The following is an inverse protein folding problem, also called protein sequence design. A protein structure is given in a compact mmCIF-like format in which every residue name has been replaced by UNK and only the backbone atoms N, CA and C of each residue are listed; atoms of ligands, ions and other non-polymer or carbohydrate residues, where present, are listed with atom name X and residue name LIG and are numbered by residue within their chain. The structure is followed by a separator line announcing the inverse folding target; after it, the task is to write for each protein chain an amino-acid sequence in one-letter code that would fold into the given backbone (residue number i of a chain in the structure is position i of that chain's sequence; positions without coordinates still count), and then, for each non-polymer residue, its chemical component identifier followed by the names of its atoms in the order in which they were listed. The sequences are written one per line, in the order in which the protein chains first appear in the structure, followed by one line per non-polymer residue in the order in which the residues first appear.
data_IF_806707809284
#
_entry.id   IF_806707809284
#
_cell.length_a   1.000
_cell.length_b   1.000
_cell.length_c   1.000
_cell.angle_alpha   90.00
_cell.angle_beta   90.00
_cell.angle_gamma   90.00
#
_symmetry.space_group_name_H-M   'P 1'
#
loop_
_entity.id
_entity.type
_entity.pdbx_description
1 polymer ?
#
# COMPACT_ATOMS: atom_id res chain seq x y z
N UNK A 1 -22.07 -3.63 -53.16
CA UNK A 1 -21.85 -4.62 -52.23
C UNK A 1 -20.69 -4.43 -51.91
N UNK A 2 -20.06 -4.64 -50.52
CA UNK A 2 -18.42 -4.35 -50.30
C UNK A 2 -18.11 -5.42 -50.70
N UNK A 3 -16.67 -5.55 -51.45
CA UNK A 3 -16.03 -6.26 -51.82
C UNK A 3 -14.70 -6.55 -51.31
N UNK A 4 -14.01 -7.75 -51.93
CA UNK A 4 -12.38 -7.76 -50.99
C UNK A 4 -11.49 -7.29 -51.05
N UNK A 5 -11.81 -6.31 -52.09
CA UNK A 5 -10.49 -4.88 -52.20
C UNK A 5 -11.52 -3.26 -51.57
N UNK A 6 -12.24 -2.78 -51.66
CA UNK A 6 -12.57 -2.52 -50.14
C UNK A 6 -12.69 -2.83 -49.25
N UNK A 7 -12.96 -3.84 -48.57
CA UNK A 7 -12.34 -4.12 -47.10
C UNK A 7 -11.31 -3.97 -46.57
N UNK A 8 -10.30 -4.25 -47.79
CA UNK A 8 -8.51 -4.26 -47.70
C UNK A 8 -8.23 -3.00 -47.37
N UNK A 9 -8.94 -1.87 -48.27
CA UNK A 9 -8.00 -0.60 -48.28
C UNK A 9 -9.35 -0.04 -46.99
N UNK A 10 -10.22 -0.47 -46.55
CA UNK A 10 -10.88 0.09 -45.10
C UNK A 10 -10.08 -0.37 -43.79
N UNK A 11 -9.23 -1.27 -44.17
CA UNK A 11 -8.40 -2.03 -43.12
C UNK A 11 -6.98 -0.84 -43.15
N UNK A 12 -6.28 -0.18 -44.56
CA UNK A 12 -5.72 0.26 -44.66
C UNK A 12 -5.79 1.52 -43.89
N UNK A 13 -7.11 2.32 -44.09
CA UNK A 13 -7.48 3.28 -43.42
C UNK A 13 -7.39 3.44 -42.54
N UNK A 14 -7.92 2.83 -41.63
CA UNK A 14 -8.06 2.65 -40.08
C UNK A 14 -6.71 2.36 -39.57
N UNK A 15 -5.77 1.65 -40.38
CA UNK A 15 -4.94 1.46 -39.37
C UNK A 15 -3.52 2.45 -39.52
N UNK A 16 -3.76 3.48 -40.68
CA UNK A 16 -3.02 5.02 -40.97
C UNK A 16 -2.84 5.86 -39.72
N UNK A 17 -3.92 5.94 -38.77
CA UNK A 17 -3.89 6.70 -38.03
C UNK A 17 -4.39 8.08 -38.21
N UNK A 18 -4.69 8.42 -39.57
CA UNK A 18 -5.49 9.53 -40.40
C UNK A 18 -6.64 9.46 -40.77
N UNK A 19 -7.85 8.12 -40.16
CA UNK A 19 -9.07 8.01 -40.99
C UNK A 19 -9.92 8.63 -41.09
N UNK A 20 -9.66 9.85 -40.05
CA UNK A 20 -10.41 11.19 -40.61
C UNK A 20 -10.55 12.14 -41.70
N UNK A 21 -9.14 12.04 -42.19
CA UNK A 21 -8.52 12.68 -43.49
C UNK A 21 -8.72 11.94 -44.72
N UNK A 22 -8.03 10.95 -44.59
CA UNK A 22 -8.66 9.70 -45.48
C UNK A 22 -9.74 9.43 -46.09
N UNK A 23 -10.95 9.46 -45.31
CA UNK A 23 -12.30 9.25 -45.28
C UNK A 23 -12.85 9.99 -46.66
N UNK A 24 -12.50 11.20 -47.11
CA UNK A 24 -13.18 11.62 -48.17
C UNK A 24 -12.82 10.73 -49.65
N UNK A 25 -11.58 10.96 -49.53
CA UNK A 25 -10.35 9.96 -50.83
C UNK A 25 -11.16 8.29 -50.78
N UNK A 26 -11.48 7.92 -49.32
CA UNK A 26 -12.41 5.96 -49.62
C UNK A 26 -13.61 6.47 -50.17
N UNK A 27 -14.28 7.31 -49.76
CA UNK A 27 -15.48 7.63 -50.44
C UNK A 27 -15.82 7.85 -51.87
N UNK A 28 -14.79 8.57 -52.39
CA UNK A 28 -14.74 9.00 -53.77
C UNK A 28 -14.20 7.57 -54.40
N UNK A 29 -13.58 6.91 -54.29
CA UNK A 29 -12.83 5.78 -54.86
C UNK A 29 -14.35 4.65 -54.36
N UNK A 30 -15.38 4.44 -53.50
CA UNK A 30 -16.15 3.56 -53.44
C UNK A 30 -17.70 4.28 -53.34
N UNK A 31 -17.60 5.54 -53.97
CA UNK A 31 -19.34 6.29 -54.12
C UNK A 31 -20.44 5.36 -53.96
N UNK A 32 -20.70 3.80 -54.00
CA UNK A 32 -21.53 3.08 -54.38
C UNK A 32 -22.03 2.74 -52.50
N UNK A 33 -20.58 2.63 -51.68
CA UNK A 33 -20.63 2.09 -50.64
C UNK A 33 -21.52 3.24 -49.81
N UNK A 34 -22.70 3.20 -48.55
CA UNK A 34 -22.56 4.18 -47.46
C UNK A 34 -21.94 3.76 -46.82
N UNK A 35 -20.94 4.53 -46.26
CA UNK A 35 -20.05 4.56 -45.00
C UNK A 35 -19.68 5.39 -44.26
N UNK A 36 -19.49 4.92 -42.88
CA UNK A 36 -19.62 6.45 -41.87
C UNK A 36 -18.75 5.82 -40.90
N UNK A 37 -17.89 6.54 -40.64
CA UNK A 37 -16.78 6.42 -39.64
C UNK A 37 -17.29 7.05 -37.92
N UNK A 38 -16.99 6.24 -37.32
CA UNK A 38 -17.40 6.39 -35.79
C UNK A 38 -16.09 6.98 -34.45
N UNK A 39 -15.98 7.79 -33.93
CA UNK A 39 -14.86 7.92 -33.08
C UNK A 39 -15.32 7.93 -31.45
N UNK A 40 -14.61 7.03 -30.74
CA UNK A 40 -14.92 7.27 -28.99
C UNK A 40 -13.78 7.83 -28.47
N UNK A 41 -13.58 8.77 -27.51
CA UNK A 41 -12.62 8.48 -26.50
C UNK A 41 -12.69 8.16 -25.58
N UNK A 42 -11.38 7.52 -25.45
CA UNK A 42 -11.98 6.66 -24.06
C UNK A 42 -11.91 7.22 -22.86
N UNK A 43 -12.13 7.21 -21.54
CA UNK A 43 -12.27 7.69 -20.26
C UNK A 43 -10.96 7.52 -19.21
N UNK A 44 -10.11 6.76 -20.13
CA UNK A 44 -9.06 6.65 -18.91
C UNK A 44 -7.68 6.82 -19.07
N UNK A 45 -7.51 6.69 -20.61
CA UNK A 45 -6.21 7.23 -21.00
C UNK A 45 -6.42 8.46 -22.69
N UNK A 46 -7.94 8.61 -22.58
CA UNK A 46 -8.18 9.96 -23.46
C UNK A 46 -8.12 9.81 -25.34
N UNK A 47 -7.49 8.52 -25.03
CA UNK A 47 -7.43 8.11 -26.74
C UNK A 47 -8.20 7.84 -27.18
N UNK A 48 -8.26 8.29 -28.66
CA UNK A 48 -9.28 8.26 -29.80
C UNK A 48 -9.19 7.42 -30.59
N UNK A 49 -10.05 6.61 -30.78
CA UNK A 49 -10.39 5.04 -31.39
C UNK A 49 -11.89 5.70 -32.87
N UNK A 50 -11.42 4.51 -33.69
CA UNK A 50 -12.06 4.89 -35.10
C UNK A 50 -13.05 3.81 -35.55
N UNK A 51 -14.02 3.57 -35.58
CA UNK A 51 -14.62 2.14 -35.88
C UNK A 51 -15.22 2.63 -37.23
N UNK A 52 -14.82 2.04 -38.84
CA UNK A 52 -15.67 1.94 -39.66
C UNK A 52 -16.75 1.12 -39.98
N UNK A 53 -18.16 2.29 -39.99
CA UNK A 53 -19.18 1.22 -40.71
C UNK A 53 -19.57 1.01 -41.83
N UNK A 54 -19.71 -0.07 -42.97
CA UNK A 54 -20.17 -0.26 -43.85
C UNK A 54 -21.35 -0.72 -43.84
N UNK A 55 -22.60 -0.04 -45.03
CA UNK A 55 -23.72 -0.58 -45.03
C UNK A 55 -23.66 -1.30 -46.50
N UNK A 56 -24.27 -2.38 -46.89
CA UNK A 56 -24.36 -3.31 -48.02
C UNK A 56 -25.97 -2.78 -48.20
N UNK A 57 -25.84 -3.14 -49.47
CA UNK A 57 -27.49 -2.19 -50.44
C UNK A 57 -28.52 -3.67 -49.51
N UNK A 58 -28.58 -4.99 -48.91
CA UNK A 58 -29.27 -6.07 -48.45
C UNK A 58 -29.50 -5.55 -47.14
N UNK A 59 -29.17 -4.44 -46.16
CA UNK A 59 -29.57 -4.16 -45.29
C UNK A 59 -28.65 -4.55 -43.97
N UNK A 60 -27.94 -5.55 -44.45
CA UNK A 60 -26.31 -5.64 -44.06
C UNK A 60 -25.53 -4.59 -43.43
N UNK A 61 -24.52 -4.52 -42.18
CA UNK A 61 -24.04 -3.43 -41.94
C UNK A 61 -22.45 -4.28 -41.56
N UNK A 62 -21.34 -3.72 -42.15
CA UNK A 62 -20.11 -4.42 -41.56
C UNK A 62 -19.67 -3.64 -40.91
N UNK A 63 -19.17 -3.69 -39.53
CA UNK A 63 -18.11 -3.13 -39.03
C UNK A 63 -16.73 -3.33 -38.68
N UNK A 64 -16.08 -2.34 -38.81
CA UNK A 64 -14.45 -2.93 -38.96
C UNK A 64 -13.73 -1.83 -38.05
N UNK A 65 -12.70 -2.18 -37.19
CA UNK A 65 -12.02 -1.68 -36.36
C UNK A 65 -10.61 -2.46 -36.08
N UNK A 66 -9.91 -0.84 -36.10
CA UNK A 66 -8.99 -1.29 -36.31
C UNK A 66 -7.84 -0.88 -34.61
N UNK A 67 -7.13 -1.99 -34.04
CA UNK A 67 -6.62 -1.15 -32.53
C UNK A 67 -4.58 -1.91 -32.59
N UNK A 68 -3.88 -1.08 -32.07
CA UNK A 68 -2.67 -1.42 -31.77
C UNK A 68 -2.67 -2.57 -30.94
N UNK A 69 -1.73 -3.17 -31.32
CA UNK A 69 -1.16 -4.40 -30.05
C UNK A 69 -1.48 -4.32 -29.11
N UNK A 70 -1.89 -5.53 -28.40
CA UNK A 70 -2.52 -5.60 -26.96
C UNK A 70 -3.80 -4.71 -26.42
N UNK A 71 -4.28 -3.99 -27.27
CA UNK A 71 -6.03 -2.69 -27.22
C UNK A 71 -6.78 -4.15 -27.46
N UNK A 72 -8.12 -3.51 -27.15
CA UNK A 72 -9.30 -4.36 -27.75
C UNK A 72 -9.86 -3.51 -29.11
N UNK A 73 -10.49 -4.33 -30.17
CA UNK A 73 -11.36 -3.60 -30.94
C UNK A 73 -12.48 -3.01 -29.83
N UNK A 74 -13.15 -2.24 -31.24
CA UNK A 74 -14.46 -1.31 -30.38
C UNK A 74 -15.43 -2.52 -30.31
N UNK A 75 -15.86 -3.16 -31.16
CA UNK A 75 -16.59 -4.08 -30.99
C UNK A 75 -16.64 -4.71 -29.29
N UNK A 76 -15.70 -5.18 -28.80
CA UNK A 76 -15.24 -6.14 -27.77
C UNK A 76 -15.07 -4.54 -26.66
N UNK A 77 -15.27 -3.42 -26.66
CA UNK A 77 -15.30 -2.53 -25.50
C UNK A 77 -16.23 -2.62 -25.10
N UNK A 78 -16.87 -2.89 -23.76
CA UNK A 78 -18.11 -2.94 -23.47
C UNK A 78 -19.00 -4.22 -23.47
N UNK A 79 -17.95 -5.10 -23.62
CA UNK A 79 -18.28 -6.51 -23.17
C UNK A 79 -17.23 -6.93 -22.46
N UNK A 80 -17.68 -6.22 -21.01
CA UNK A 80 -16.71 -6.73 -19.81
C UNK A 80 -16.97 -8.14 -19.75
N UNK A 81 -15.88 -9.46 -19.37
CA UNK A 81 -15.86 -10.45 -19.32
C UNK A 81 -17.04 -10.18 -18.14
N UNK A 82 -18.05 -11.52 -18.07
CA UNK A 82 -18.94 -11.44 -16.86
C UNK A 82 -18.57 -11.73 -15.58
N UNK A 83 -17.58 -12.30 -15.63
CA UNK A 83 -16.46 -12.13 -14.46
C UNK A 83 -16.04 -11.10 -14.23
N UNK A 84 -15.63 -9.97 -14.92
CA UNK A 84 -14.99 -9.08 -14.38
C UNK A 84 -16.00 -8.01 -13.48
N UNK A 85 -17.09 -7.83 -13.71
CA UNK A 85 -18.41 -7.68 -12.61
C UNK A 85 -18.43 -8.38 -11.63
N UNK A 86 -17.99 -9.46 -11.18
CA UNK A 86 -18.00 -10.71 -10.26
C UNK A 86 -16.93 -10.24 -9.16
N UNK A 87 -17.82 -10.08 -7.97
CA UNK A 87 -16.72 -10.08 -6.67
C UNK A 87 -15.73 -11.66 -6.92
N UNK A 88 -17.07 -12.46 -6.06
CA UNK A 88 -17.38 -13.75 -5.73
C UNK A 88 -18.30 -14.73 -6.47
N UNK A 89 -18.29 -15.77 -6.60
CA UNK A 89 -19.48 -17.13 -6.06
C UNK A 89 -19.54 -17.76 -5.50
N UNK A 90 -20.92 -17.78 -4.77
CA UNK A 90 -20.96 -18.75 -3.58
C UNK A 90 -22.66 -19.96 -3.76
N UNK A 91 -21.86 -21.19 -4.06
CA UNK A 91 -22.85 -21.90 -4.24
C UNK A 91 -23.48 -21.91 -5.81
N UNK A 92 -22.74 -21.28 -6.83
CA UNK A 92 -23.45 -20.81 -7.87
C UNK A 92 -23.96 -19.87 -7.56
N UNK A 93 -24.16 -18.76 -7.05
CA UNK A 93 -24.89 -17.36 -6.79
C UNK A 93 -23.68 -16.14 -6.69
N UNK A 94 -23.80 -15.84 -8.01
CA UNK A 94 -22.85 -15.08 -8.14
C UNK A 94 -22.89 -13.81 -7.53
N UNK A 95 -22.09 -12.99 -7.26
CA UNK A 95 -21.86 -11.78 -6.41
C UNK A 95 -21.39 -10.53 -7.12
N UNK A 96 -21.69 -9.57 -7.62
CA UNK A 96 -21.46 -8.27 -8.16
C UNK A 96 -20.62 -7.24 -7.59
N UNK A 97 -19.47 -6.77 -7.82
CA UNK A 97 -18.58 -6.00 -7.39
C UNK A 97 -19.79 -4.56 -6.45
N UNK A 98 -20.19 -4.22 -7.73
CA UNK A 98 -21.16 -3.22 -7.15
C UNK A 98 -21.64 -3.62 -5.87
N UNK A 99 -22.32 -4.87 -6.17
CA UNK A 99 -23.31 -4.96 -4.82
C UNK A 99 -22.58 -5.29 -3.62
N UNK A 100 -21.47 -6.47 -3.57
CA UNK A 100 -20.03 -6.48 -2.82
C UNK A 100 -19.41 -4.95 -1.74
N UNK A 101 -19.37 -4.11 -2.83
CA UNK A 101 -19.17 -2.64 -2.61
C UNK A 101 -20.47 -2.42 -1.30
N UNK A 102 -21.76 -2.35 -1.80
CA UNK A 102 -22.52 -1.97 -1.24
C UNK A 102 -22.51 -2.83 0.23
N UNK A 103 -22.40 -4.10 -0.02
CA UNK A 103 -22.71 -4.48 1.45
C UNK A 103 -21.02 -4.36 2.07
N UNK A 104 -20.34 -3.78 1.84
CA UNK A 104 -19.14 -3.15 2.56
C UNK A 104 -19.32 -2.08 2.74
N UNK A 105 -20.73 -1.33 2.93
CA UNK A 105 -20.67 -0.16 3.50
C UNK A 105 -19.83 0.32 4.73
N UNK A 106 -20.65 -0.72 5.38
CA UNK A 106 -19.47 -0.42 7.25
C UNK A 106 -18.22 -0.42 7.25
N UNK A 107 -17.27 -0.74 5.90
CA UNK A 107 -16.32 -0.48 5.94
C UNK A 107 -15.37 0.69 5.38
N UNK A 108 -16.47 1.36 5.07
CA UNK A 108 -16.11 2.40 4.54
C UNK A 108 -16.46 3.49 5.45
N UNK A 109 -17.41 3.40 6.61
CA UNK A 109 -17.53 3.86 7.74
C UNK A 109 -16.03 3.96 9.04
N UNK A 110 -15.39 2.57 8.80
CA UNK A 110 -13.84 2.77 8.83
C UNK A 110 -13.16 3.09 8.20
N UNK A 111 -12.83 4.73 8.22
CA UNK A 111 -11.58 5.68 7.76
C UNK A 111 -10.41 5.00 7.21
N UNK A 112 -9.98 3.78 7.44
CA UNK A 112 -8.78 3.47 7.77
C UNK A 112 -8.65 2.59 5.72
N UNK A 113 -9.73 2.54 5.40
CA UNK A 113 -9.60 1.43 4.15
C UNK A 113 -9.76 2.67 2.99
N UNK A 114 -10.27 3.84 3.01
CA UNK A 114 -10.68 4.73 2.41
C UNK A 114 -9.17 5.76 2.38
N UNK A 115 -8.93 5.86 3.41
CA UNK A 115 -7.66 6.58 3.75
C UNK A 115 -6.00 5.66 3.35
N UNK A 116 -5.90 4.89 3.31
CA UNK A 116 -5.33 3.37 2.51
C UNK A 116 -5.69 3.87 0.85
N UNK A 117 -6.71 3.50 0.70
CA UNK A 117 -6.98 3.71 -1.16
C UNK A 117 -6.50 5.47 -1.40
N UNK A 118 -6.93 6.30 -0.97
CA UNK A 118 -6.54 7.39 -1.26
C UNK A 118 -5.33 8.09 -1.35
N UNK A 119 -4.21 7.10 -0.06
CA UNK A 119 -2.79 7.39 0.30
C UNK A 119 -2.38 6.33 -0.70
N UNK A 120 -2.66 5.56 -1.19
CA UNK A 120 -2.25 4.66 -2.55
C UNK A 120 -2.38 4.95 -3.94
N UNK A 121 -3.64 6.22 -4.08
CA UNK A 121 -4.04 6.80 -5.65
C UNK A 121 -2.72 8.07 -5.64
N UNK A 122 -2.64 8.19 -4.57
CA UNK A 122 -1.75 10.10 -4.56
C UNK A 122 -0.08 8.98 -4.49
N UNK A 123 0.39 8.35 -3.65
CA UNK A 123 1.55 7.54 -4.29
C UNK A 123 1.73 7.16 -5.59
N UNK A 124 0.62 6.68 -6.74
CA UNK A 124 1.30 6.02 -7.72
C UNK A 124 1.08 7.54 -8.82
N UNK A 125 -0.04 8.69 -8.16
CA UNK A 125 0.34 9.28 -8.80
C UNK A 125 1.47 10.44 -9.36
N UNK A 126 2.40 10.34 -8.37
CA UNK A 126 3.62 10.62 -7.87
C UNK A 126 4.86 9.74 -8.55
N UNK A 127 4.64 8.58 -8.50
CA UNK A 127 5.24 7.55 -9.35
C UNK A 127 5.11 7.55 -10.94
N UNK A 128 4.08 7.91 -11.24
CA UNK A 128 3.68 8.38 -12.98
C UNK A 128 3.88 9.88 -13.46
N UNK A 129 4.02 10.85 -12.44
CA UNK A 129 4.68 11.76 -12.54
C UNK A 129 6.07 11.63 -13.39
N UNK A 130 6.62 11.50 -12.50
CA UNK A 130 8.06 11.08 -12.80
C UNK A 130 8.42 9.71 -12.69
N UNK A 131 8.64 8.91 -13.73
CA UNK A 131 8.96 7.08 -13.56
C UNK A 131 10.00 7.74 -13.56
N UNK A 132 10.46 6.94 -12.30
CA UNK A 132 12.67 6.68 -12.77
C UNK A 132 12.73 4.77 -12.34
N UNK A 133 13.32 4.63 -13.40
CA UNK A 133 13.54 2.96 -13.08
C UNK A 133 14.53 2.79 -11.80
N UNK A 134 13.99 1.72 -11.44
CA UNK A 134 14.81 0.84 -10.43
C UNK A 134 15.89 0.17 -10.82
N UNK A 135 17.57 0.21 -10.66
CA UNK A 135 18.43 -0.84 -10.67
C UNK A 135 18.30 -2.25 -10.71
N UNK A 136 18.76 -3.00 -11.13
CA UNK A 136 18.81 -4.44 -10.35
C UNK A 136 19.55 -4.48 -9.56
N UNK A 137 20.08 -3.59 -8.76
CA UNK A 137 20.87 -4.05 -7.42
C UNK A 137 19.50 -3.65 -6.64
N UNK A 138 19.11 -2.34 -6.82
CA UNK A 138 17.56 -1.87 -6.38
C UNK A 138 16.60 -2.86 -5.96
N UNK A 139 16.10 -3.51 -7.11
CA UNK A 139 14.91 -4.32 -7.07
C UNK A 139 15.64 -5.43 -6.48
N UNK A 140 16.66 -6.12 -6.13
CA UNK A 140 17.31 -7.29 -5.50
C UNK A 140 17.40 -7.13 -4.01
N UNK A 141 18.22 -5.83 -3.51
CA UNK A 141 18.02 -5.20 -2.19
C UNK A 141 16.68 -5.51 -1.79
N UNK A 142 15.73 -4.67 -2.56
CA UNK A 142 14.24 -4.90 -2.03
C UNK A 142 13.45 -6.16 -1.72
N UNK A 143 13.72 -7.11 -2.99
CA UNK A 143 13.48 -8.45 -2.72
C UNK A 143 13.87 -8.96 -1.12
N UNK A 144 15.03 -8.99 -1.37
CA UNK A 144 15.92 -9.71 -0.17
C UNK A 144 15.25 -8.51 1.34
N UNK A 145 14.57 -7.04 1.32
CA UNK A 145 13.63 -6.53 2.23
C UNK A 145 12.71 -7.42 2.53
N UNK A 146 11.89 -7.55 1.58
CA UNK A 146 10.76 -8.00 0.87
C UNK A 146 10.44 -9.34 1.70
N UNK A 147 11.24 -10.37 1.52
CA UNK A 147 11.77 -11.54 2.19
C UNK A 147 11.84 -11.44 3.58
N UNK A 148 13.00 -10.97 4.24
CA UNK A 148 13.46 -10.46 5.56
C UNK A 148 11.89 -10.30 6.31
N UNK A 149 11.39 -9.07 5.89
CA UNK A 149 10.29 -8.63 6.65
C UNK A 149 9.03 -9.97 7.10
N UNK A 150 8.78 -10.72 5.96
CA UNK A 150 8.73 -11.78 6.04
C UNK A 150 8.39 -12.93 6.67
N UNK A 151 10.15 -13.25 6.68
CA UNK A 151 10.59 -14.37 7.23
C UNK A 151 10.88 -15.33 6.03
N UNK A 152 10.89 -14.81 4.56
CA UNK A 152 10.69 -15.76 3.83
C UNK A 152 12.12 -16.30 3.21
N UNK A 153 12.69 -16.70 4.28
CA UNK A 153 14.34 -17.07 4.13
C UNK A 153 14.83 -18.00 3.20
N UNK A 154 14.10 -18.73 2.85
CA UNK A 154 14.08 -19.64 1.70
C UNK A 154 13.87 -19.92 0.20
N UNK A 155 14.29 -20.48 -0.47
CA UNK A 155 13.66 -20.70 -2.05
C UNK A 155 12.14 -21.22 -1.95
N UNK A 156 12.04 -22.53 -0.76
CA UNK A 156 10.87 -23.26 -0.72
C UNK A 156 10.10 -22.14 -0.09
N UNK A 157 9.98 -21.30 1.74
CA UNK A 157 9.56 -20.61 1.72
C UNK A 157 8.28 -19.16 0.59
N UNK A 158 9.18 -18.91 0.09
CA UNK A 158 9.02 -17.77 -1.07
C UNK A 158 7.99 -18.53 -2.42
N UNK A 159 8.22 -19.82 -2.56
CA UNK A 159 7.01 -20.58 -3.36
C UNK A 159 6.19 -20.50 -2.82
N UNK A 160 6.31 -21.54 -1.41
CA UNK A 160 4.77 -21.38 -0.64
C UNK A 160 3.97 -20.13 -0.45
N UNK A 161 4.68 -19.17 -0.20
CA UNK A 161 4.21 -17.42 0.40
C UNK A 161 3.60 -17.38 -1.50
N UNK A 162 4.11 -17.43 -2.80
CA UNK A 162 3.73 -17.26 -3.99
C UNK A 162 2.04 -17.89 -4.36
N UNK A 163 2.24 -19.46 -3.84
CA UNK A 163 1.48 -20.15 -4.07
C UNK A 163 -0.37 -19.71 -3.02
N UNK A 164 0.15 -19.51 -1.63
CA UNK A 164 -0.78 -19.18 -1.30
C UNK A 164 -1.55 -17.55 -1.20
N UNK A 165 -0.82 -17.02 -2.47
CA UNK A 165 -1.09 -15.79 -2.35
C UNK A 165 -1.67 -15.41 -3.92
N UNK A 166 -1.60 -16.85 -4.52
CA UNK A 166 -1.74 -16.84 -6.11
C UNK A 166 -0.63 -16.32 -6.73
N UNK A 167 0.07 -15.98 -6.50
CA UNK A 167 1.27 -15.03 -7.39
C UNK A 167 1.92 -16.20 -8.04
N UNK A 168 2.53 -15.09 -9.51
CA UNK A 168 3.64 -15.97 -10.50
C UNK A 168 5.23 -14.90 -9.95
N UNK A 169 6.13 -15.50 -10.81
CA UNK A 169 7.03 -14.89 -10.13
C UNK A 169 7.40 -13.15 -10.81
N UNK A 170 6.82 -13.06 -12.33
CA UNK A 170 6.65 -11.93 -12.85
C UNK A 170 5.78 -10.69 -11.48
N UNK A 171 4.32 -10.81 -11.24
CA UNK A 171 3.61 -10.71 -10.31
C UNK A 171 4.65 -10.39 -8.78
N UNK A 172 5.46 -11.12 -8.64
CA UNK A 172 5.81 -10.90 -7.20
C UNK A 172 7.08 -10.12 -7.70
N UNK A 173 7.80 -9.68 -8.65
CA UNK A 173 8.51 -8.73 -9.20
C UNK A 173 8.19 -7.64 -9.28
N UNK A 174 6.86 -7.50 -10.04
CA UNK A 174 6.04 -5.87 -9.93
C UNK A 174 5.32 -5.72 -8.55
N UNK A 175 5.26 -6.26 -7.50
CA UNK A 175 5.05 -5.94 -6.29
C UNK A 175 6.15 -5.30 -5.85
N UNK A 176 7.40 -5.95 -5.61
CA UNK A 176 8.43 -5.73 -4.81
C UNK A 176 8.79 -4.32 -5.76
N UNK A 177 9.05 -4.14 -6.72
CA UNK A 177 9.02 -2.84 -7.61
C UNK A 177 8.32 -1.46 -6.99
N UNK A 178 6.81 -1.90 -6.88
CA UNK A 178 6.01 -0.82 -6.30
C UNK A 178 6.93 -0.73 -4.37
N UNK A 179 7.02 -1.44 -4.14
CA UNK A 179 7.27 -1.30 -2.44
C UNK A 179 8.59 -0.65 -2.69
N UNK A 180 9.49 -0.96 -3.75
CA UNK A 180 10.97 -0.75 -3.73
C UNK A 180 10.37 1.10 -4.12
N UNK A 181 9.66 1.32 -5.32
CA UNK A 181 9.42 2.36 -5.94
C UNK A 181 8.52 3.64 -4.39
N UNK A 182 7.83 3.33 -3.56
CA UNK A 182 7.46 3.33 -2.67
C UNK A 182 8.63 3.79 -1.60
N UNK A 183 9.31 3.00 -0.83
CA UNK A 183 10.86 3.36 -0.19
C UNK A 183 11.44 4.61 -0.76
N UNK A 184 12.26 4.63 -2.32
CA UNK A 184 12.44 5.17 -2.98
C UNK A 184 12.15 6.77 -2.73
N UNK A 185 10.33 6.97 -3.10
CA UNK A 185 9.89 7.82 -2.63
C UNK A 185 9.97 8.75 -1.76
N UNK A 186 9.87 7.70 -0.25
CA UNK A 186 9.85 8.19 1.11
C UNK A 186 11.47 8.73 1.14
N UNK A 187 12.20 7.89 1.13
CA UNK A 187 13.56 8.37 1.34
C UNK A 187 13.71 9.78 0.51
N UNK A 188 13.44 9.72 -0.43
CA UNK A 188 13.44 11.15 -1.41
C UNK A 188 12.84 12.73 -0.56
N UNK A 189 11.47 12.25 -0.18
CA UNK A 189 10.54 13.06 0.86
C UNK A 189 11.36 13.44 2.14
N UNK A 190 11.64 12.58 2.59
CA UNK A 190 12.39 12.65 3.88
C UNK A 190 13.84 13.22 3.58
N UNK A 191 14.75 13.11 2.83
CA UNK A 191 15.66 13.68 2.61
C UNK A 191 16.28 14.92 2.73
N UNK A 192 17.21 14.91 3.44
CA UNK A 192 17.08 16.35 4.24
C UNK A 192 16.71 16.82 5.87
N UNK A 193 15.75 16.06 5.57
CA UNK A 193 14.45 16.27 7.27
C UNK A 193 14.62 15.55 8.15
N UNK A 194 15.34 14.68 7.95
CA UNK A 194 15.67 13.01 9.38
C UNK A 194 16.37 13.90 10.21
N UNK A 195 17.08 14.57 10.35
CA UNK A 195 17.91 15.09 11.34
C UNK A 195 17.37 16.34 11.84
N UNK A 196 16.45 16.90 11.45
CA UNK A 196 15.65 18.18 11.88
C UNK A 196 14.73 17.71 12.33
N UNK A 197 14.29 16.78 11.91
CA UNK A 197 12.67 16.23 12.74
C UNK A 197 13.32 15.32 13.67
N UNK A 198 14.39 14.35 13.93
CA UNK A 198 15.34 14.16 15.00
C UNK A 198 15.46 14.83 16.58
N UNK A 199 15.87 15.96 15.28
CA UNK A 199 16.04 16.99 17.06
C UNK A 199 14.99 17.57 17.46
N UNK A 200 13.61 17.46 16.84
CA UNK A 200 11.94 18.33 16.87
C UNK A 200 11.62 17.10 17.86
N UNK A 201 11.80 15.25 17.49
CA UNK A 201 10.84 14.42 17.59
C UNK A 201 11.56 13.67 18.29
N UNK A 202 12.95 13.17 18.10
CA UNK A 202 13.85 11.69 18.58
C UNK A 202 13.66 11.75 20.37
N UNK A 203 13.14 12.51 21.24
CA UNK A 203 12.87 12.39 22.79
C UNK A 203 11.65 11.18 23.00
N UNK A 204 10.76 11.03 21.35
CA UNK A 204 9.94 10.13 21.63
C UNK A 204 10.31 8.42 21.50
N UNK A 205 11.88 8.54 20.57
CA UNK A 205 12.87 7.84 20.33
C UNK A 205 13.48 7.42 21.17
N UNK A 206 13.73 8.17 22.41
CA UNK A 206 14.89 8.05 23.62
C UNK A 206 14.95 6.73 24.24
N UNK A 207 15.86 6.12 23.96
CA UNK A 207 16.10 4.74 24.86
C UNK A 207 16.15 4.27 26.49
N UNK A 208 15.85 3.29 26.84
CA UNK A 208 16.36 3.44 28.03
C UNK A 208 16.30 2.12 28.61
N UNK A 209 17.53 1.25 28.75
CA UNK A 209 18.77 0.33 29.49
C UNK A 209 17.96 0.12 31.10
N UNK A 210 17.12 -0.99 31.04
CA UNK A 210 16.71 -1.22 32.48
C UNK A 210 16.68 -2.40 32.89
N UNK A 211 16.68 -2.84 33.99
CA UNK A 211 16.33 -4.26 34.54
C UNK A 211 14.95 -4.49 34.58
N UNK A 212 14.19 -5.31 34.45
CA UNK A 212 12.51 -5.85 34.53
C UNK A 212 12.28 -6.79 35.87
N UNK A 213 11.53 -6.99 36.15
CA UNK A 213 11.09 -8.50 36.97
C UNK A 213 9.39 -8.07 37.01
N UNK A 214 8.53 -8.89 36.99
CA UNK A 214 6.99 -9.23 36.53
C UNK A 214 6.37 -10.35 37.65
N UNK A 215 5.84 -9.39 38.54
CA UNK A 215 5.63 -10.01 39.93
C UNK A 215 4.46 -11.03 39.66
N UNK A 216 3.60 -11.65 39.92
CA UNK A 216 2.31 -12.83 39.73
C UNK A 216 1.55 -11.93 40.63
N UNK A 217 0.03 -11.85 39.80
CA UNK A 217 -0.86 -11.14 41.14
C UNK A 217 -1.47 -12.05 42.23
N UNK A 218 -1.13 -10.89 43.40
CA UNK A 218 -1.11 -11.31 44.70
C UNK A 218 -0.18 -11.34 45.62
N UNK A 219 0.89 -11.30 45.05
CA UNK A 219 2.16 -10.55 45.63
C UNK A 219 1.96 -9.22 45.30
N UNK A 220 1.83 -8.80 46.43
CA UNK A 220 1.96 -7.40 46.40
C UNK A 220 3.49 -6.71 46.36
N UNK A 221 3.85 -6.14 45.18
CA UNK A 221 5.01 -6.31 45.17
C UNK A 221 5.57 -4.76 46.04
N UNK A 222 6.21 -5.28 46.68
CA UNK A 222 7.24 -4.07 47.57
C UNK A 222 7.57 -3.58 46.84
N UNK A 223 8.08 -2.58 46.60
CA UNK A 223 9.57 -1.93 45.58
C UNK A 223 10.52 -2.11 46.50
N UNK A 224 11.76 -2.45 46.20
CA UNK A 224 12.38 -2.96 46.94
C UNK A 224 13.93 -2.15 46.84
N UNK A 225 14.38 -1.39 47.67
CA UNK A 225 15.82 -0.77 47.68
C UNK A 225 16.72 -0.88 46.16
N UNK A 226 16.91 0.36 45.72
CA UNK A 226 17.77 0.31 44.38
C UNK A 226 18.86 -0.71 43.97
N UNK A 227 19.72 -1.11 45.25
CA UNK A 227 20.30 -1.85 45.56
C UNK A 227 20.61 -2.34 45.40
N UNK A 228 19.23 -3.27 45.93
CA UNK A 228 18.54 -4.85 46.40
C UNK A 228 17.68 -5.77 44.96
N UNK A 229 17.35 -4.47 43.91
CA UNK A 229 16.84 -4.78 43.07
C UNK A 229 16.60 -6.43 42.31
N UNK A 230 18.25 -6.63 42.04
CA UNK A 230 18.53 -7.71 40.90
C UNK A 230 18.44 -8.93 42.11
N UNK A 231 18.77 -8.67 43.66
CA UNK A 231 18.71 -10.11 44.72
C UNK A 231 17.08 -9.80 45.21
N UNK A 232 16.47 -8.46 44.96
CA UNK A 232 15.06 -9.40 45.04
C UNK A 232 14.18 -9.65 44.04
N UNK A 233 15.11 -9.54 42.39
CA UNK A 233 14.56 -10.46 41.60
C UNK A 233 14.88 -12.04 41.35
N UNK A 234 15.86 -12.15 42.02
CA UNK A 234 15.96 -13.57 41.93
C UNK A 234 15.70 -14.45 43.11
N UNK A 235 15.27 -13.83 44.42
CA UNK A 235 14.78 -14.43 45.70
C UNK A 235 13.21 -15.08 44.89
N UNK A 236 12.29 -13.79 44.16
CA UNK A 236 10.76 -14.10 43.80
C UNK A 236 11.05 -14.66 42.61
N UNK A 237 11.93 -15.06 41.72
CA UNK A 237 12.38 -16.28 40.74
C UNK A 237 11.99 -17.27 41.52
N UNK A 238 13.15 -17.65 42.57
CA UNK A 238 13.06 -18.69 43.43
C UNK A 238 12.03 -19.18 44.35
N UNK A 239 11.37 -18.15 45.19
CA UNK A 239 10.14 -18.50 45.44
C UNK A 239 8.80 -19.09 44.87
N UNK A 240 8.81 -18.73 43.39
CA UNK A 240 7.42 -18.51 42.57
C UNK A 240 7.25 -17.62 42.54
N UNK A 241 7.03 -16.22 43.34
CA UNK A 241 6.38 -15.19 43.17
C UNK A 241 6.47 -14.32 41.58
N UNK A 242 7.97 -14.06 40.92
CA UNK A 242 8.10 -13.51 39.95
C UNK A 242 8.06 -14.36 38.84
N UNK A 243 8.11 -14.47 37.70
CA UNK A 243 7.58 -14.82 36.14
C UNK A 243 9.13 -14.91 35.32
N UNK A 244 9.00 -15.97 34.85
CA UNK A 244 10.30 -16.15 33.55
C UNK A 244 10.30 -14.81 32.93
N UNK A 245 11.48 -14.24 32.66
CA UNK A 245 11.38 -13.15 31.44
C UNK A 245 12.52 -12.49 31.78
N UNK A 246 12.90 -11.94 30.54
CA UNK A 246 14.25 -10.94 30.35
C UNK A 246 14.20 -10.02 31.41
N UNK A 247 15.44 -10.32 32.03
CA UNK A 247 15.68 -9.37 33.50
C UNK A 247 16.37 -8.07 33.10
N UNK A 248 17.54 -8.33 32.01
CA UNK A 248 17.55 -6.98 31.13
C UNK A 248 17.12 -6.86 30.10
N UNK A 249 16.90 -5.30 29.63
CA UNK A 249 16.00 -4.92 28.18
C UNK A 249 16.60 -3.68 28.03
N UNK A 250 16.38 -3.43 26.82
CA UNK A 250 16.28 -2.43 26.03
C UNK A 250 14.52 -1.78 26.15
N UNK A 251 14.14 -0.66 26.59
CA UNK A 251 13.27 -0.08 25.97
C UNK A 251 13.01 1.39 25.35
N UNK A 252 12.20 1.22 23.93
CA UNK A 252 12.05 2.99 23.44
C UNK A 252 10.79 3.18 24.29
N UNK A 253 10.98 5.03 23.95
CA UNK A 253 9.48 5.74 24.86
C UNK A 253 8.51 5.30 24.04
N UNK A 254 8.53 5.46 22.97
CA UNK A 254 7.36 5.24 22.22
C UNK A 254 6.42 4.08 22.14
N UNK A 255 7.63 2.88 22.57
CA UNK A 255 7.04 1.29 22.89
C UNK A 255 6.62 1.15 24.13
N UNK A 256 5.87 2.18 25.06
CA UNK A 256 5.90 2.11 26.32
C UNK A 256 4.23 3.25 26.64
N UNK A 257 3.17 3.06 27.30
CA UNK A 257 2.10 3.64 27.42
C UNK A 257 2.43 5.07 27.89
N UNK A 258 1.82 5.87 27.94
CA UNK A 258 2.24 7.41 28.30
C UNK A 258 2.80 7.58 29.78
N UNK A 259 2.18 6.38 30.37
CA UNK A 259 2.07 6.77 32.34
C UNK A 259 3.45 5.93 32.46
N UNK A 260 3.83 5.20 32.00
CA UNK A 260 5.29 4.12 32.32
C UNK A 260 6.37 5.21 31.70
N UNK A 261 6.08 5.28 30.29
CA UNK A 261 6.93 6.31 29.78
C UNK A 261 7.64 7.02 30.36
N UNK A 262 6.80 8.39 31.33
CA UNK A 262 6.84 9.24 31.89
C UNK A 262 7.77 9.48 33.25
N UNK A 263 7.44 7.78 33.95
CA UNK A 263 8.05 7.57 35.13
C UNK A 263 9.64 6.81 34.44
N UNK A 264 9.72 5.96 34.06
CA UNK A 264 10.89 5.28 33.12
C UNK A 264 11.46 6.32 32.53
N UNK A 265 11.61 7.15 32.03
CA UNK A 265 12.78 7.83 31.29
C UNK A 265 12.80 9.47 32.13
N UNK A 266 11.77 10.05 32.80
CA UNK A 266 11.83 10.48 33.70
C UNK A 266 12.78 10.55 35.13
N UNK A 267 12.70 9.08 35.23
CA UNK A 267 14.00 8.89 36.50
C UNK A 267 15.28 8.85 36.53
N UNK A 268 16.05 8.94 37.74
CA UNK A 268 17.06 8.86 37.59
C UNK A 268 17.62 7.85 37.45
N UNK A 269 18.73 7.64 36.88
CA UNK A 269 19.41 6.30 36.71
C UNK A 269 19.90 5.35 38.15
N UNK A 270 19.49 4.54 38.43
CA UNK A 270 19.34 3.87 39.49
C UNK A 270 18.07 3.78 40.19
N UNK A 271 17.14 4.28 39.86
CA UNK A 271 15.72 4.13 40.29
C UNK A 271 14.96 2.93 40.23
N UNK A 272 14.16 2.58 41.01
CA UNK A 272 12.98 1.82 40.53
C UNK A 272 11.70 2.35 40.58
N UNK A 273 11.44 2.23 39.57
CA UNK A 273 10.15 2.88 39.08
C UNK A 273 8.61 1.40 39.35
N UNK A 274 7.58 1.88 39.05
CA UNK A 274 6.47 1.10 39.29
C UNK A 274 5.74 1.27 40.35
N UNK A 275 5.04 0.16 40.91
CA UNK A 275 4.79 -0.99 40.29
C UNK A 275 3.61 -1.04 39.09
N UNK A 276 4.11 -0.88 38.08
CA UNK A 276 3.43 -1.21 36.72
C UNK A 276 2.08 -2.31 36.88
N UNK A 277 0.67 -1.83 36.53
CA UNK A 277 0.12 -3.11 36.33
C UNK A 277 0.17 -3.59 34.84
N UNK A 278 0.29 -4.87 34.46
CA UNK A 278 0.03 -5.98 33.72
C UNK A 278 -1.14 -6.65 33.75
N UNK A 279 -1.51 -7.21 32.69
CA UNK A 279 -2.44 -8.74 32.57
C UNK A 279 -2.43 -10.12 33.79
N UNK A 280 -1.11 -10.05 33.87
CA UNK A 280 -0.11 -11.30 34.10
C UNK A 280 0.44 -10.90 35.77
N UNK A 281 0.29 -9.59 36.57
CA UNK A 281 0.37 -9.27 37.55
C UNK A 281 0.92 -7.82 37.78
N UNK A 282 2.20 -7.57 37.97
CA UNK A 282 3.01 -6.05 38.17
C UNK A 282 4.34 -6.30 37.90
N UNK A 283 4.58 -5.16 36.95
CA UNK A 283 5.74 -5.01 36.53
C UNK A 283 6.60 -3.75 37.31
N UNK A 284 8.12 -4.31 37.94
CA UNK A 284 9.07 -3.36 38.33
C UNK A 284 9.93 -2.88 37.86
N UNK A 285 10.04 -1.73 37.23
CA UNK A 285 11.49 -1.13 36.65
C UNK A 285 12.53 -0.36 36.97
N UNK A 286 13.72 -1.64 37.35
CA UNK A 286 15.06 -0.14 37.10
C UNK A 286 15.68 0.17 36.31
N UNK A 287 15.88 1.62 36.41
CA UNK A 287 16.75 2.53 35.06
C UNK A 287 17.62 2.09 35.50
N UNK A 288 18.76 1.85 34.43
CA UNK A 288 20.28 1.81 34.39
C UNK A 288 20.50 2.59 33.83
N UNK A 289 20.47 3.30 32.25
CA UNK A 289 20.43 4.37 31.60
C UNK A 289 19.60 4.57 31.19
N UNK A 290 19.21 6.18 30.80
CA UNK A 290 18.34 7.10 30.08
C UNK A 290 19.21 7.55 28.69
N UNK A 291 19.30 7.32 27.43
CA UNK A 291 20.09 7.62 26.26
C UNK A 291 19.40 8.45 25.19
N UNK A 292 19.45 9.37 24.90
CA UNK A 292 18.93 9.91 23.43
C UNK A 292 18.55 9.02 22.60
N UNK A 293 17.77 9.10 21.54
CA UNK A 293 17.73 8.85 20.06
C UNK A 293 18.76 8.46 19.45
N UNK A 294 19.78 7.96 19.38
CA UNK A 294 20.68 7.81 18.16
C UNK A 294 20.38 7.79 16.66
N UNK A 295 20.96 8.64 15.60
CA UNK A 295 20.47 8.15 14.86
C UNK A 295 21.15 7.10 13.71
N UNK A 296 21.04 5.78 14.25
CA UNK A 296 21.15 5.00 13.50
C UNK A 296 20.23 4.14 12.38
N UNK A 297 20.25 3.12 11.69
CA UNK A 297 19.51 2.94 10.72
C UNK A 297 18.16 2.60 10.68
N UNK A 298 17.33 1.94 12.10
CA UNK A 298 16.53 1.89 12.38
C UNK A 298 15.70 2.99 12.95
N UNK A 299 16.19 4.02 13.31
CA UNK A 299 15.80 5.17 13.63
C UNK A 299 15.63 6.13 12.61
N UNK A 300 16.61 5.93 11.63
CA UNK A 300 16.45 6.76 9.89
C UNK A 300 15.38 6.52 9.52
N UNK A 301 14.56 5.07 9.70
CA UNK A 301 13.97 4.07 8.53
C UNK A 301 12.20 4.65 9.84
N UNK A 302 12.49 4.86 10.59
CA UNK A 302 11.30 5.27 11.47
C UNK A 302 10.66 6.83 11.27
N UNK A 303 11.87 7.37 11.42
CA UNK A 303 11.92 9.37 10.90
C UNK A 303 11.44 9.55 9.68
N UNK A 304 12.25 8.55 8.79
CA UNK A 304 11.70 8.49 7.20
C UNK A 304 9.98 7.93 7.19
N UNK A 305 9.66 7.29 7.98
CA UNK A 305 8.23 6.92 7.82
C UNK A 305 7.49 8.03 8.08
N UNK A 306 7.67 8.44 9.26
CA UNK A 306 6.94 9.65 10.05
C UNK A 306 6.73 10.43 9.06
N UNK A 307 7.54 10.78 8.61
CA UNK A 307 8.35 12.26 8.25
C UNK A 307 7.05 11.95 6.89
N UNK A 308 7.33 10.76 5.86
CA UNK A 308 6.66 10.79 4.46
C UNK A 308 4.66 10.35 5.13
N UNK A 309 4.64 9.75 6.01
CA UNK A 309 3.03 9.96 6.80
C UNK A 309 2.87 11.66 6.77
N UNK A 310 3.46 12.44 7.70
CA UNK A 310 3.00 13.85 7.42
C UNK A 310 3.14 14.73 6.21
N UNK A 311 3.83 13.93 5.33
CA UNK A 311 3.68 15.01 3.79
C UNK A 311 2.56 14.02 3.37
N UNK A 312 2.28 12.84 3.58
CA UNK A 312 0.85 12.31 3.08
C UNK A 312 -0.32 12.98 3.14
N UNK A 313 -0.43 13.11 4.75
CA UNK A 313 -1.44 13.60 5.03
C UNK A 313 -1.52 14.92 4.67
N UNK A 314 -0.50 16.24 4.65
CA UNK A 314 -0.25 17.23 3.99
C UNK A 314 -1.04 17.71 2.37
N UNK A 315 -0.29 16.38 1.69
CA UNK A 315 -0.48 16.37 -0.01
C UNK A 315 -2.46 15.71 0.27
N UNK A 316 -2.84 15.31 0.75
CA UNK A 316 -4.30 14.35 1.01
C UNK A 316 -5.34 16.10 1.28
N UNK A 317 -4.86 16.69 2.15
CA UNK A 317 -5.51 17.52 2.84
C UNK A 317 -5.58 19.34 1.82
N UNK A 318 -4.86 18.76 0.53
CA UNK A 318 -5.31 20.16 -0.66
C UNK A 318 -5.68 19.21 -2.05
N UNK A 319 -5.72 17.63 -1.41
CA UNK A 319 -6.02 17.03 -2.90
C UNK A 319 -7.41 16.81 -3.71
N UNK A 320 -8.06 17.49 -4.64
CA UNK A 320 -9.29 16.84 -5.09
C UNK A 320 -9.81 15.30 -4.85
N UNK A 321 -10.27 15.37 -4.07
CA UNK A 321 -11.15 13.74 -3.59
C UNK A 321 -12.18 14.10 -4.40
N UNK A 322 -12.48 12.30 -5.20
CA UNK A 322 -14.00 12.29 -5.83
C UNK A 322 -14.26 10.73 -5.83
N UNK A 323 -15.14 10.31 -4.91
CA UNK A 323 -15.67 8.84 -4.80
C UNK A 323 -16.67 8.64 -5.95
N UNK A 324 -16.31 7.79 -6.36
CA UNK A 324 -17.47 7.32 -7.64
C UNK A 324 -18.35 6.28 -7.54
N UNK A 325 -18.59 5.59 -5.95
CA UNK A 325 -19.04 4.98 -5.36
C UNK A 325 -18.82 5.24 -3.74
N UNK A 326 -19.69 4.20 -2.84
CA UNK A 326 -20.07 4.64 -1.69
C UNK A 326 -20.37 6.27 -1.40
N UNK A 327 -21.03 6.29 -0.36
CA UNK A 327 -21.57 7.57 0.00
C UNK A 327 -20.40 8.80 0.47
N UNK A 328 -20.82 9.61 -0.67
CA UNK A 328 -19.82 11.06 -1.41
C UNK A 328 -20.13 12.13 -0.02
N UNK A 329 -20.93 12.24 0.92
CA UNK A 329 -21.93 12.73 1.61
C UNK A 329 -20.85 12.89 3.64
N UNK A 330 -20.05 12.16 3.55
CA UNK A 330 -19.05 11.70 4.79
C UNK A 330 -17.77 12.06 5.40
N UNK A 331 -17.45 12.64 3.24
CA UNK A 331 -15.78 12.27 4.17
C UNK A 331 -15.20 14.23 3.84
N UNK A 332 -16.05 14.75 3.53
CA UNK A 332 -15.97 15.95 3.63
C UNK A 332 -16.11 16.58 4.61
N UNK A 333 -14.83 16.74 6.01
CA UNK A 333 -14.60 17.38 6.97
C UNK A 333 -13.15 17.28 7.02
#
# INVERSE_FOLDING_TARGET
MADGRMLAEAVGLLSAGAAERDLAAFRADHPAARVRLIRQREEYDGSLHHALLIKDGDGATISLSWCPDRALPWPLRGVHRAGEHLLLRVNGVETPVARAIACLDFIWDESRLADRLITDSLVRELLEEAPEPLTDAELQAATDAFRRARGLLTAGAVREWMDRNHLSHPELEELVAVEASVARLRSRVAGGQVEEWLAEHGHELDVARVARVEFAAGAGPRVPDADGFLDAAERAFADGTARPGDVFATLRRGELDQETADQVFGATPGTVVGPFPTERGHLLIKVLAVEPAVLDATVRDLAERRIFADWLERRRSTAKIEWFWGTADRTGG
#
